data_IF_220982317318
#
_entry.id   IF_220982317318
#
_cell.length_a   1.000
_cell.length_b   1.000
_cell.length_c   1.000
_cell.angle_alpha   90.00
_cell.angle_beta   90.00
_cell.angle_gamma   90.00
#
_symmetry.space_group_name_H-M   'P 1'
#
loop_
_entity.id
_entity.type
_entity.pdbx_description
1 polymer ?
#
# COMPACT_ATOMS: atom_id res chain seq x y z
N UNK A 1 -45.82 4.90 20.08
CA UNK A 1 -44.65 5.79 20.37
C UNK A 1 -43.53 5.25 21.33
N UNK A 2 -43.83 4.31 22.69
CA UNK A 2 -42.76 4.09 23.43
C UNK A 2 -41.99 3.06 22.59
N UNK A 3 -41.90 2.26 21.82
CA UNK A 3 -41.13 1.09 21.50
C UNK A 3 -40.18 1.93 20.31
N UNK A 4 -40.54 3.07 19.59
CA UNK A 4 -39.81 3.69 18.96
C UNK A 4 -38.64 4.25 19.88
N UNK A 5 -38.92 4.65 20.83
CA UNK A 5 -37.85 5.53 21.42
C UNK A 5 -36.84 4.29 21.99
N UNK A 6 -37.15 3.22 22.25
CA UNK A 6 -36.68 1.90 23.12
C UNK A 6 -35.72 1.81 22.14
N UNK A 7 -35.83 1.28 20.71
CA UNK A 7 -35.39 0.95 19.78
C UNK A 7 -34.20 2.03 19.26
N UNK A 8 -34.33 3.28 19.13
CA UNK A 8 -33.25 4.05 19.28
C UNK A 8 -32.76 4.31 20.19
N UNK A 9 -33.23 4.08 21.67
CA UNK A 9 -31.96 4.00 22.80
C UNK A 9 -30.89 2.61 23.10
N UNK A 10 -31.58 1.35 22.24
CA UNK A 10 -30.98 0.22 22.11
C UNK A 10 -29.59 0.73 20.95
N UNK A 11 -30.39 1.04 19.92
CA UNK A 11 -29.38 1.23 18.25
C UNK A 11 -27.99 2.48 19.06
N UNK A 12 -28.17 3.57 20.11
CA UNK A 12 -27.57 4.19 20.93
C UNK A 12 -26.75 3.36 21.36
N UNK A 13 -26.97 3.01 22.22
CA UNK A 13 -25.90 2.02 22.95
C UNK A 13 -25.22 1.24 22.46
N UNK A 14 -25.42 0.25 21.25
CA UNK A 14 -24.83 -0.91 20.47
C UNK A 14 -23.87 0.49 19.92
N UNK A 15 -24.10 1.14 18.95
CA UNK A 15 -23.15 2.20 18.40
C UNK A 15 -21.95 2.57 19.38
N UNK A 16 -22.23 3.02 20.85
CA UNK A 16 -21.43 3.61 21.38
C UNK A 16 -20.60 2.08 21.77
N UNK A 17 -21.43 1.41 22.52
CA UNK A 17 -20.41 -0.34 22.54
C UNK A 17 -19.68 -0.39 21.93
N UNK A 18 -20.00 -0.59 20.25
CA UNK A 18 -19.00 -0.97 19.04
C UNK A 18 -17.90 -0.23 19.02
N UNK A 19 -17.65 1.14 19.53
CA UNK A 19 -16.69 2.03 19.43
C UNK A 19 -15.97 1.94 20.85
N UNK A 20 -15.82 1.53 22.06
CA UNK A 20 -14.70 0.68 22.52
C UNK A 20 -14.32 -0.65 22.33
N UNK A 21 -15.34 -1.33 21.82
CA UNK A 21 -14.71 -2.71 20.95
C UNK A 21 -13.64 -2.56 19.88
N UNK A 22 -13.57 -1.37 18.87
CA UNK A 22 -13.03 -1.23 17.88
C UNK A 22 -11.46 -1.45 18.06
N UNK A 23 -10.56 -0.61 18.89
CA UNK A 23 -9.57 0.08 19.33
C UNK A 23 -8.78 -1.01 19.24
N UNK A 24 -8.10 -2.27 19.82
CA UNK A 24 -7.04 -2.86 19.73
C UNK A 24 -7.32 -4.19 18.96
N UNK A 25 -8.85 -4.90 18.96
CA UNK A 25 -8.58 -6.36 18.12
C UNK A 25 -8.52 -5.95 16.56
N UNK A 26 -9.24 -4.81 16.01
CA UNK A 26 -8.92 -4.67 14.55
C UNK A 26 -7.87 -4.16 14.01
N UNK A 27 -7.38 -3.14 14.95
CA UNK A 27 -6.05 -2.82 14.51
C UNK A 27 -5.18 -4.17 14.18
N UNK A 28 -4.66 -4.93 15.08
CA UNK A 28 -4.07 -6.18 14.85
C UNK A 28 -4.62 -6.94 13.87
N UNK A 29 -5.56 -7.64 13.43
CA UNK A 29 -5.85 -8.16 12.31
C UNK A 29 -5.71 -7.39 11.14
N UNK A 30 -5.91 -6.06 11.02
CA UNK A 30 -5.63 -5.36 9.72
C UNK A 30 -4.10 -5.38 9.55
N UNK A 31 -3.64 -4.80 10.51
CA UNK A 31 -1.61 -5.38 10.47
C UNK A 31 -1.36 -6.28 9.95
N UNK A 32 -1.74 -7.54 10.46
CA UNK A 32 -1.44 -8.87 9.71
C UNK A 32 -1.90 -8.75 8.09
N UNK A 33 -2.98 -8.72 8.14
CA UNK A 33 -3.42 -8.50 6.59
C UNK A 33 -2.67 -7.89 5.31
N UNK A 34 -2.31 -6.70 6.27
CA UNK A 34 -1.69 -5.33 5.56
C UNK A 34 -0.10 -6.40 5.20
N UNK A 35 0.62 -6.60 6.23
CA UNK A 35 1.90 -7.23 5.99
C UNK A 35 2.13 -8.34 4.96
N UNK A 36 1.14 -9.19 4.65
CA UNK A 36 1.20 -10.30 3.95
C UNK A 36 0.64 -9.76 2.24
N UNK A 37 -0.22 -8.46 2.21
CA UNK A 37 -0.12 -8.06 0.99
C UNK A 37 1.05 -7.04 0.50
N UNK A 38 2.25 -6.92 1.37
CA UNK A 38 3.82 -6.21 1.00
C UNK A 38 4.16 -7.25 0.04
N UNK A 39 4.59 -8.64 1.31
CA UNK A 39 5.07 -9.50 0.96
C UNK A 39 4.75 -10.17 -0.19
N UNK A 40 3.48 -10.54 -0.76
CA UNK A 40 3.02 -11.06 -2.15
C UNK A 40 2.79 -10.67 -3.20
N UNK A 41 3.08 -9.34 -3.57
CA UNK A 41 3.17 -8.14 -4.47
C UNK A 41 4.62 -9.05 -5.46
N UNK A 42 5.17 -9.58 -6.47
CA UNK A 42 6.18 -9.75 -6.90
C UNK A 42 6.95 -8.40 -6.98
N UNK A 43 7.69 -7.79 -5.63
CA UNK A 43 8.01 -6.77 -5.22
C UNK A 43 8.40 -5.84 -6.10
N UNK A 44 7.85 -5.14 -6.61
CA UNK A 44 8.37 -3.63 -7.43
C UNK A 44 9.93 -3.28 -7.04
N UNK A 45 10.80 -4.13 -7.54
CA UNK A 45 12.25 -3.86 -7.61
C UNK A 45 13.45 -3.89 -8.38
N UNK A 46 14.04 -2.91 -7.92
CA UNK A 46 15.08 -2.71 -8.73
C UNK A 46 15.94 -3.77 -9.30
N UNK A 47 16.60 -5.07 -10.33
CA UNK A 47 17.52 -5.60 -10.23
C UNK A 47 18.59 -5.36 -10.14
N UNK A 48 19.06 -4.12 -9.43
CA UNK A 48 20.62 -3.57 -9.52
C UNK A 48 20.14 -2.43 -7.95
N UNK A 49 20.72 -2.48 -7.26
CA UNK A 49 21.08 -1.63 -6.13
C UNK A 49 21.31 0.11 -6.50
N UNK A 50 21.18 0.92 -5.74
CA UNK A 50 21.20 2.74 -6.06
C UNK A 50 22.33 2.81 -6.75
N UNK A 51 23.14 2.62 -6.73
CA UNK A 51 24.83 2.29 -7.16
C UNK A 51 24.53 1.92 -8.93
N UNK A 52 23.58 1.47 -9.34
CA UNK A 52 23.22 1.42 -10.62
C UNK A 52 21.95 2.09 -11.23
N UNK A 53 20.73 1.57 -10.40
CA UNK A 53 19.98 2.54 -10.53
C UNK A 53 19.43 3.91 -9.47
N UNK A 54 20.21 5.37 -9.79
CA UNK A 54 19.74 6.05 -9.47
C UNK A 54 21.52 7.25 -9.37
N UNK A 55 22.62 6.24 -10.10
CA UNK A 55 23.48 7.03 -9.87
C UNK A 55 23.85 7.31 -11.52
N UNK A 56 23.87 5.48 -11.88
CA UNK A 56 24.29 5.15 -13.50
C UNK A 56 23.22 5.57 -14.11
N UNK A 57 21.69 5.25 -13.85
CA UNK A 57 20.89 5.10 -14.28
C UNK A 57 19.95 6.36 -13.92
N UNK A 58 19.60 7.66 -14.40
CA UNK A 58 18.92 8.35 -13.52
C UNK A 58 17.39 8.57 -14.23
N UNK A 59 16.65 9.61 -13.68
CA UNK A 59 15.24 9.86 -14.21
C UNK A 59 15.22 9.98 -15.65
N UNK A 60 15.89 10.89 -15.95
CA UNK A 60 15.89 11.08 -17.62
C UNK A 60 16.20 9.67 -18.77
N UNK A 61 16.99 8.60 -17.92
CA UNK A 61 17.21 7.54 -19.37
C UNK A 61 15.48 7.07 -18.97
N UNK A 62 15.09 6.76 -17.87
CA UNK A 62 13.87 6.45 -17.91
C UNK A 62 12.66 7.14 -19.08
N UNK A 63 12.98 8.01 -18.98
CA UNK A 63 11.87 9.07 -20.19
C UNK A 63 12.72 8.69 -22.05
N UNK A 64 13.80 8.43 -21.92
CA UNK A 64 14.30 8.18 -23.08
C UNK A 64 14.31 6.61 -23.54
N UNK A 65 13.36 5.98 -23.68
CA UNK A 65 12.66 4.78 -23.47
C UNK A 65 13.32 3.97 -24.91
N UNK A 66 13.46 4.99 -25.95
CA UNK A 66 14.11 4.48 -26.92
C UNK A 66 15.94 4.45 -27.39
N UNK A 67 16.23 5.07 -26.28
CA UNK A 67 17.73 4.90 -26.03
C UNK A 67 18.54 3.25 -25.57
N UNK A 68 19.40 3.24 -25.69
CA UNK A 68 20.25 1.82 -25.05
C UNK A 68 19.83 2.03 -23.51
N UNK A 69 20.48 3.25 -22.78
CA UNK A 69 19.79 3.10 -21.42
C UNK A 69 18.66 3.36 -21.07
N UNK A 70 17.52 3.81 -22.01
CA UNK A 70 15.99 3.64 -21.05
C UNK A 70 15.44 1.75 -21.16
N UNK A 71 16.19 1.37 -22.39
CA UNK A 71 15.84 -0.33 -22.73
C UNK A 71 16.12 -0.88 -21.12
N UNK A 72 17.45 0.01 -21.07
CA UNK A 72 18.15 -0.98 -19.51
C UNK A 72 17.85 -0.81 -18.34
N UNK A 73 17.26 0.81 -18.54
CA UNK A 73 16.25 1.16 -17.45
C UNK A 73 14.53 0.55 -17.14
N UNK A 74 14.35 0.45 -18.18
CA UNK A 74 12.85 -0.04 -18.14
C UNK A 74 12.49 -2.12 -17.99
N UNK A 75 14.00 -2.19 -17.95
CA UNK A 75 13.77 -3.80 -17.67
C UNK A 75 14.77 -4.35 -16.24
N UNK A 76 15.64 -3.18 -15.48
CA UNK A 76 16.26 -3.45 -14.58
C UNK A 76 15.99 -2.55 -13.56
N UNK A 77 15.34 -1.47 -13.89
CA UNK A 77 15.37 -0.49 -12.62
C UNK A 77 13.79 0.32 -12.46
N UNK A 78 13.00 -1.18 -12.80
CA UNK A 78 11.37 -0.54 -13.09
C UNK A 78 11.11 0.16 -11.56
N UNK A 79 12.07 0.28 -9.92
CA UNK A 79 10.86 0.87 -9.04
C UNK A 79 11.54 2.28 -8.96
N UNK A 80 12.66 2.11 -9.53
CA UNK A 80 13.23 4.05 -9.61
C UNK A 80 12.58 4.68 -10.61
N UNK A 81 12.50 3.93 -12.17
CA UNK A 81 11.59 4.44 -13.09
C UNK A 81 10.12 4.62 -12.94
N UNK A 82 9.67 3.98 -11.68
CA UNK A 82 7.71 4.28 -11.49
C UNK A 82 7.21 3.38 -12.73
N UNK A 83 8.18 2.08 -13.69
CA UNK A 83 7.04 1.10 -14.03
C UNK A 83 6.25 0.37 -13.85
N UNK A 84 6.41 0.28 -11.92
CA UNK A 84 5.42 -0.34 -11.54
C UNK A 84 5.11 1.02 -10.83
#
# INVERSE_FOLDING_TARGET
MAALRLLVLFMVGTILLCQVSADPLWEEILRENLHDQEYNSPACSDKYRSNICGMVVNQDHCMKSKSRMGKFAAKNCKRMCGFC
#
